data_IF_033424530274
#
_entry.id   IF_033424530274
#
_cell.length_a   1.000
_cell.length_b   1.000
_cell.length_c   1.000
_cell.angle_alpha   90.00
_cell.angle_beta   90.00
_cell.angle_gamma   90.00
#
_symmetry.space_group_name_H-M   'P 1'
#
loop_
_entity.id
_entity.type
_entity.pdbx_description
1 polymer ?
#
# COMPACT_ATOMS: atom_id res chain seq x y z
N UNK A 1 -24.68 -13.52 -26.62
CA UNK A 1 -26.06 -13.31 -26.03
C UNK A 1 -26.59 -13.62 -25.06
N UNK A 2 -27.14 -15.01 -25.11
CA UNK A 2 -27.75 -15.85 -24.41
C UNK A 2 -27.39 -16.23 -22.65
N UNK A 3 -25.89 -16.59 -23.12
CA UNK A 3 -25.07 -16.75 -21.51
C UNK A 3 -25.14 -15.17 -20.69
N UNK A 4 -25.04 -14.31 -20.89
CA UNK A 4 -25.12 -12.99 -20.10
C UNK A 4 -26.86 -12.95 -19.54
N UNK A 5 -27.38 -13.14 -20.27
CA UNK A 5 -28.82 -13.31 -19.96
C UNK A 5 -29.77 -14.41 -18.96
N UNK A 6 -28.80 -15.55 -19.26
CA UNK A 6 -29.55 -16.34 -17.99
C UNK A 6 -28.41 -16.24 -16.20
N UNK A 7 -26.65 -15.72 -16.85
CA UNK A 7 -26.27 -15.29 -15.81
C UNK A 7 -27.06 -13.98 -15.03
N UNK A 8 -27.98 -12.54 -15.86
CA UNK A 8 -28.60 -11.79 -14.88
C UNK A 8 -29.94 -12.70 -14.59
N UNK A 9 -30.31 -13.76 -14.73
CA UNK A 9 -32.04 -14.51 -14.35
C UNK A 9 -31.43 -15.14 -13.46
N UNK A 10 -30.13 -15.90 -12.88
CA UNK A 10 -29.53 -16.41 -12.20
C UNK A 10 -29.81 -15.34 -10.84
N UNK A 11 -29.30 -14.07 -10.83
CA UNK A 11 -29.74 -13.19 -9.64
C UNK A 11 -30.79 -13.58 -8.74
N UNK A 12 -32.10 -13.37 -10.30
CA UNK A 12 -33.43 -13.66 -9.69
C UNK A 12 -33.66 -14.65 -8.95
N UNK A 13 -33.05 -16.52 -9.08
CA UNK A 13 -33.41 -17.25 -8.41
C UNK A 13 -32.79 -17.61 -7.58
N UNK A 14 -32.01 -17.27 -6.53
CA UNK A 14 -31.49 -17.44 -5.61
C UNK A 14 -30.38 -16.27 -5.15
N UNK A 15 -31.28 -14.93 -4.75
CA UNK A 15 -30.77 -13.92 -4.46
C UNK A 15 -30.22 -13.67 -3.37
N UNK A 16 -30.56 -14.17 -1.98
CA UNK A 16 -30.15 -14.28 -1.04
C UNK A 16 -28.51 -14.59 -0.89
N UNK A 17 -28.26 -16.06 -2.03
CA UNK A 17 -26.52 -16.74 -1.73
C UNK A 17 -26.12 -15.30 -2.78
N UNK A 18 -26.11 -15.06 -4.27
CA UNK A 18 -25.85 -13.96 -4.36
C UNK A 18 -25.00 -12.91 -3.83
N UNK A 19 -26.28 -12.16 -3.47
CA UNK A 19 -26.46 -11.21 -2.55
C UNK A 19 -25.25 -11.61 -1.66
N UNK A 20 -25.25 -12.33 -0.50
CA UNK A 20 -24.11 -13.03 0.21
C UNK A 20 -22.50 -13.04 -0.21
N UNK A 21 -22.91 -14.06 -1.17
CA UNK A 21 -21.67 -14.09 -2.00
C UNK A 21 -21.11 -12.89 -2.93
N UNK A 22 -21.67 -11.85 -3.36
CA UNK A 22 -20.87 -10.44 -3.39
C UNK A 22 -20.15 -9.82 -2.05
N UNK A 23 -21.17 -9.70 -1.23
CA UNK A 23 -20.64 -9.10 -0.10
C UNK A 23 -19.21 -9.56 0.51
N UNK A 24 -19.42 -10.80 0.48
CA UNK A 24 -18.08 -11.13 1.01
C UNK A 24 -17.30 -11.11 0.09
N UNK A 25 -17.25 -11.33 -0.96
CA UNK A 25 -16.01 -10.82 -2.38
C UNK A 25 -15.68 -9.08 -1.92
N UNK A 26 -17.02 -8.27 -1.83
CA UNK A 26 -16.55 -7.26 -1.49
C UNK A 26 -15.88 -6.69 -0.06
N UNK A 27 -16.64 -7.33 0.86
CA UNK A 27 -15.78 -7.30 2.06
C UNK A 27 -14.20 -7.54 1.84
N UNK A 28 -13.85 -8.72 1.48
CA UNK A 28 -12.24 -9.44 1.16
C UNK A 28 -11.81 -8.19 0.57
N UNK A 29 -12.42 -7.80 -0.59
CA UNK A 29 -11.46 -6.46 -1.34
C UNK A 29 -11.29 -5.31 -1.14
N UNK A 30 -12.46 -5.01 0.09
CA UNK A 30 -12.59 -3.58 0.92
C UNK A 30 -11.45 -3.60 1.74
N UNK A 31 -10.93 -4.55 2.45
CA UNK A 31 -10.20 -4.63 3.01
C UNK A 31 -8.62 -4.78 3.02
N UNK A 32 -8.63 -5.28 1.61
CA UNK A 32 -7.44 -4.65 0.47
C UNK A 32 -7.50 -3.68 0.39
N UNK A 33 -8.26 -2.61 -0.39
CA UNK A 33 -8.68 -1.89 -0.63
C UNK A 33 -8.14 -0.34 0.31
N UNK A 34 -8.93 -0.79 1.76
CA UNK A 34 -8.16 0.06 3.16
C UNK A 34 -7.45 0.20 2.99
N UNK A 35 -5.91 -0.95 3.03
CA UNK A 35 -4.73 -1.39 3.39
C UNK A 35 -4.01 -0.24 2.23
N UNK A 36 -4.29 -0.64 0.40
CA UNK A 36 -3.96 0.15 -0.80
C UNK A 36 -3.90 1.54 -0.38
N UNK A 37 -5.25 2.10 0.25
CA UNK A 37 -5.26 3.65 0.41
C UNK A 37 -4.11 3.75 1.69
N UNK A 38 -3.89 3.23 2.76
CA UNK A 38 -3.32 3.45 3.93
C UNK A 38 -1.86 3.62 3.60
N UNK A 39 -1.44 2.54 2.77
CA UNK A 39 -0.19 2.07 2.18
C UNK A 39 0.31 3.30 1.16
N UNK A 40 -0.37 3.41 -0.11
CA UNK A 40 -0.20 4.65 -0.87
C UNK A 40 -0.03 5.57 -0.19
N UNK A 41 -0.81 6.63 0.79
CA UNK A 41 -0.43 7.75 1.66
C UNK A 41 0.86 7.45 2.39
N UNK A 42 0.88 6.52 3.16
CA UNK A 42 2.21 6.03 3.58
C UNK A 42 3.06 6.61 2.86
N UNK A 43 3.51 6.02 1.83
CA UNK A 43 4.31 6.17 0.94
C UNK A 43 4.45 7.71 0.22
N UNK A 44 3.08 8.15 0.34
CA UNK A 44 3.57 9.74 -0.70
C UNK A 44 4.07 10.84 0.75
N UNK A 45 3.75 10.20 2.16
CA UNK A 45 4.50 10.61 3.37
C UNK A 45 5.40 10.68 3.95
N UNK A 46 6.11 9.96 3.40
CA UNK A 46 7.22 9.00 3.25
C UNK A 46 8.03 9.47 2.28
N UNK A 47 7.62 9.60 1.33
CA UNK A 47 8.25 10.37 0.36
C UNK A 47 8.63 12.31 0.37
N UNK A 48 7.32 12.75 0.88
CA UNK A 48 7.43 13.74 1.39
C UNK A 48 8.23 14.07 2.65
N UNK A 49 8.82 13.18 3.53
CA UNK A 49 9.84 12.90 4.65
C UNK A 49 10.95 12.60 4.29
N UNK A 50 10.73 11.75 3.00
CA UNK A 50 12.48 11.24 2.37
C UNK A 50 12.90 12.70 1.46
N UNK A 51 12.07 13.54 1.28
CA UNK A 51 13.06 14.93 0.55
C UNK A 51 13.43 15.63 1.60
N UNK A 52 13.57 15.43 2.71
CA UNK A 52 13.75 15.96 3.94
C UNK A 52 15.07 15.07 4.58
N UNK A 53 15.13 13.26 4.15
CA UNK A 53 16.18 12.68 4.56
C UNK A 53 17.52 12.96 4.56
N UNK A 54 17.94 13.90 5.11
CA UNK A 54 19.48 14.88 5.11
C UNK A 54 20.16 13.90 6.56
N UNK A 55 21.29 13.52 6.28
CA UNK A 55 22.26 13.10 7.41
C UNK A 55 23.04 14.13 7.61
N UNK A 56 22.13 14.59 8.89
CA UNK A 56 23.20 15.72 9.16
C UNK A 56 24.07 15.10 10.60
N UNK A 57 25.28 15.42 9.63
CA UNK A 57 26.65 15.39 10.50
C UNK A 57 26.83 16.75 11.49
N UNK A 58 27.16 16.95 12.70
CA UNK A 58 27.63 17.56 13.74
C UNK A 58 28.86 17.76 13.59
N UNK A 59 29.63 19.17 13.25
CA UNK A 59 31.25 19.24 13.63
C UNK A 59 31.17 20.01 14.58
N UNK A 60 32.76 20.00 15.46
CA UNK A 60 32.93 20.68 16.28
C UNK A 60 33.58 21.49 16.45
N UNK A 61 33.16 22.54 17.21
CA UNK A 61 33.92 24.02 16.90
C UNK A 61 35.13 24.05 16.74
N UNK A 62 35.95 23.46 17.11
CA UNK A 62 37.64 23.40 16.62
C UNK A 62 37.97 22.81 15.46
N UNK A 63 36.82 22.13 14.49
CA UNK A 63 37.25 21.87 13.35
C UNK A 63 37.69 23.09 11.90
N UNK A 64 38.64 22.22 11.24
CA UNK A 64 39.49 23.73 10.34
C UNK A 64 38.32 23.16 9.02
N UNK A 65 38.38 25.23 8.22
CA UNK A 65 37.47 24.71 7.11
C UNK A 65 37.71 23.71 6.25
N UNK A 66 39.30 23.11 6.22
CA UNK A 66 39.73 22.31 4.99
C UNK A 66 39.72 21.17 5.79
N UNK A 67 38.92 20.39 6.83
CA UNK A 67 38.54 19.54 7.17
C UNK A 67 36.94 19.18 6.65
N UNK A 68 36.46 19.87 6.90
CA UNK A 68 34.78 20.15 6.70
C UNK A 68 34.74 19.84 4.91
N UNK A 69 35.63 20.67 4.03
CA UNK A 69 35.92 20.57 2.88
C UNK A 69 36.28 19.53 2.41
N UNK A 70 37.43 18.79 3.19
CA UNK A 70 37.68 17.34 2.75
C UNK A 70 36.42 16.37 3.03
N UNK A 71 35.85 16.29 4.14
CA UNK A 71 34.72 15.45 4.47
C UNK A 71 33.41 15.53 3.41
N UNK A 72 33.19 16.97 3.02
CA UNK A 72 32.61 17.22 2.13
C UNK A 72 32.31 16.85 0.76
N UNK A 73 34.02 16.76 0.00
CA UNK A 73 34.27 16.24 -1.16
C UNK A 73 34.05 14.80 -1.08
N UNK A 74 34.44 14.14 0.45
CA UNK A 74 34.43 12.79 0.26
C UNK A 74 33.12 12.17 0.21
N UNK A 75 31.89 12.89 1.03
CA UNK A 75 30.80 12.85 0.53
C UNK A 75 29.94 12.84 -0.19
N UNK A 76 30.30 13.63 -0.68
CA UNK A 76 30.15 14.04 -2.35
C UNK A 76 30.23 12.73 -3.58
N UNK A 77 31.40 12.77 -3.08
CA UNK A 77 32.04 11.38 -4.48
C UNK A 77 31.46 9.82 -3.70
N UNK A 78 30.74 9.71 -2.87
CA UNK A 78 29.73 9.15 -2.86
C UNK A 78 28.73 8.46 -3.90
N UNK A 79 28.06 7.44 -4.44
CA UNK A 79 27.28 6.81 -5.37
C UNK A 79 25.36 7.36 -4.60
N UNK A 80 25.80 7.08 -3.20
CA UNK A 80 24.76 7.28 -2.64
C UNK A 80 23.79 8.71 -2.66
N UNK A 81 24.94 9.73 -2.25
CA UNK A 81 24.62 11.30 -2.24
C UNK A 81 24.63 11.87 -3.64
N UNK A 82 23.53 12.50 -3.20
CA UNK A 82 22.79 13.79 -3.99
C UNK A 82 23.51 15.39 -3.86
N UNK A 83 23.48 15.92 -2.82
CA UNK A 83 24.34 17.04 -2.39
C UNK A 83 24.62 16.92 -1.25
N UNK A 84 25.55 17.71 -0.89
CA UNK A 84 26.35 17.98 0.76
C UNK A 84 26.61 19.51 0.95
N UNK A 85 25.75 20.05 1.69
CA UNK A 85 25.86 21.87 2.33
C UNK A 85 26.19 21.65 3.80
N UNK A 86 27.06 22.33 3.81
CA UNK A 86 27.45 23.27 5.06
C UNK A 86 27.07 24.41 5.73
N UNK A 87 26.50 24.04 7.25
CA UNK A 87 25.94 25.37 7.75
C UNK A 87 26.61 25.56 8.73
N UNK A 88 26.85 26.63 8.58
CA UNK A 88 27.94 27.60 9.79
C UNK A 88 27.04 27.88 11.08
N UNK A 89 27.21 27.64 12.45
CA UNK A 89 26.65 28.14 13.32
C UNK A 89 25.62 29.36 13.41
N UNK A 90 26.46 30.46 12.58
CA UNK A 90 25.47 31.51 12.59
C UNK A 90 24.05 31.16 11.65
N UNK A 91 24.43 30.38 10.34
CA UNK A 91 23.56 29.99 9.54
C UNK A 91 22.16 28.79 10.13
N UNK A 92 22.79 28.18 11.20
CA UNK A 92 22.20 27.26 12.08
C UNK A 92 21.10 27.95 12.99
N UNK A 93 21.80 29.15 12.76
CA UNK A 93 21.20 30.16 14.30
C UNK A 93 19.25 30.15 13.49
N UNK A 94 19.77 31.18 12.19
CA UNK A 94 19.52 31.84 11.63
C UNK A 94 17.86 30.75 10.81
N UNK A 95 18.24 29.60 10.76
CA UNK A 95 17.26 28.87 10.29
C UNK A 95 16.54 28.42 11.09
N UNK A 96 16.87 28.09 12.31
CA UNK A 96 16.13 27.84 13.78
C UNK A 96 15.13 29.07 13.76
N UNK A 97 15.57 30.30 13.79
CA UNK A 97 14.77 31.53 14.05
C UNK A 97 13.44 31.63 12.74
N UNK A 98 13.96 31.07 11.63
CA UNK A 98 13.01 31.30 10.42
C UNK A 98 11.80 29.79 10.54
N UNK A 99 12.25 29.02 11.18
CA UNK A 99 11.83 27.37 11.19
C UNK A 99 10.49 27.58 12.66
N UNK A 100 11.14 28.19 13.02
CA UNK A 100 10.73 28.32 14.69
C UNK A 100 10.07 29.54 15.17
N UNK A 101 8.98 31.03 14.70
CA UNK A 101 9.33 32.16 15.26
C UNK A 101 8.53 32.02 16.43
N UNK A 102 8.36 31.45 16.97
CA UNK A 102 7.25 31.03 18.64
C UNK A 102 8.61 30.73 19.54
N UNK A 103 9.76 30.46 19.30
CA UNK A 103 10.89 30.55 20.07
C UNK A 103 11.97 31.65 19.92
N UNK A 104 11.66 32.74 19.07
CA UNK A 104 12.41 33.82 18.90
C UNK A 104 12.90 34.89 19.92
N UNK A 105 11.78 34.50 20.90
CA UNK A 105 12.35 35.26 22.35
C UNK A 105 13.73 34.16 22.94
N UNK A 106 13.10 33.23 23.17
CA UNK A 106 14.19 31.91 23.63
C UNK A 106 15.49 32.56 22.77
N UNK A 107 15.51 32.63 21.84
CA UNK A 107 17.13 32.33 20.52
C UNK A 107 17.80 33.86 21.13
N UNK A 108 16.97 34.70 20.82
CA UNK A 108 17.50 36.08 21.72
C UNK A 108 17.98 36.18 23.25
N UNK A 109 17.45 35.49 24.17
CA UNK A 109 18.06 35.28 25.72
C UNK A 109 19.30 34.93 25.53
N UNK A 110 19.74 34.23 24.47
CA UNK A 110 20.81 33.07 25.02
C UNK A 110 22.14 33.65 24.49
N UNK A 111 23.00 33.99 25.35
CA UNK A 111 24.40 34.82 25.13
C UNK A 111 24.97 34.44 24.33
N UNK A 112 25.36 32.86 24.10
CA UNK A 112 26.06 32.07 23.30
C UNK A 112 24.93 31.24 22.11
N UNK A 113 24.96 31.18 20.58
CA UNK A 113 24.56 30.59 19.82
C UNK A 113 24.74 28.87 20.72
N UNK A 114 23.96 27.93 21.43
CA UNK A 114 24.09 26.78 21.16
C UNK A 114 24.06 25.85 19.92
N UNK A 115 24.00 26.11 18.80
CA UNK A 115 23.37 25.32 17.67
C UNK A 115 25.30 24.89 17.62
N UNK A 116 25.70 24.01 17.10
CA UNK A 116 27.03 23.25 16.65
C UNK A 116 26.27 23.91 14.51
N UNK A 117 27.98 23.79 14.10
CA UNK A 117 27.60 23.56 13.08
C UNK A 117 27.63 22.47 12.10
N UNK A 118 26.80 22.23 10.71
CA UNK A 118 26.59 20.75 10.28
C UNK A 118 26.88 20.60 8.97
N UNK A 119 27.02 19.31 8.60
CA UNK A 119 26.90 18.86 7.09
C UNK A 119 25.89 18.90 6.75
N UNK A 120 25.17 18.87 5.86
CA UNK A 120 23.81 18.16 5.49
C UNK A 120 24.04 17.36 4.42
N UNK A 121 23.97 16.29 4.33
CA UNK A 121 23.69 15.31 3.04
C UNK A 121 22.67 14.71 2.51
N UNK A 122 22.44 15.52 1.20
CA UNK A 122 21.23 14.51 0.84
C UNK A 122 21.31 13.53 -0.11
N UNK A 123 20.61 12.36 0.21
CA UNK A 123 20.95 10.88 -0.64
C UNK A 123 19.76 11.12 -2.16
N UNK A 124 20.62 10.61 -2.90
CA UNK A 124 19.96 10.46 -4.03
C UNK A 124 18.93 9.19 -4.05
N UNK A 125 18.26 9.76 -4.82
CA UNK A 125 16.81 8.78 -5.14
C UNK A 125 17.30 7.91 -5.57
N UNK A 126 16.06 6.69 -4.44
CA UNK A 126 16.43 5.19 -5.21
C UNK A 126 17.69 4.22 -3.86
N UNK A 127 18.37 5.46 -3.05
CA UNK A 127 19.66 5.10 -1.60
C UNK A 127 18.71 6.02 -0.76
N UNK A 128 17.72 5.98 -0.54
CA UNK A 128 17.11 6.83 1.03
C UNK A 128 16.89 5.45 1.51
N UNK A 129 17.58 4.31 1.32
CA UNK A 129 17.17 3.45 2.49
C UNK A 129 18.26 3.30 4.01
N UNK A 130 17.64 2.91 5.35
CA UNK A 130 18.36 3.00 6.06
C UNK A 130 19.50 2.80 5.95
N UNK A 131 20.18 1.14 5.38
CA UNK A 131 21.33 1.18 5.13
C UNK A 131 22.26 1.91 4.35
N UNK A 132 21.82 2.43 3.68
CA UNK A 132 22.65 3.52 2.90
C UNK A 132 22.87 4.80 3.71
N UNK A 133 21.92 5.54 4.51
CA UNK A 133 21.99 6.02 5.25
C UNK A 133 22.76 5.95 6.07
N UNK A 134 23.08 4.56 6.77
CA UNK A 134 23.90 4.54 8.14
C UNK A 134 25.08 4.05 7.19
N UNK A 135 25.64 3.65 5.89
CA UNK A 135 27.22 3.90 5.41
C UNK A 135 27.47 4.95 5.62
N UNK A 136 26.24 6.03 4.77
CA UNK A 136 26.84 7.23 4.94
C UNK A 136 27.10 8.04 6.13
N UNK A 137 26.36 7.87 7.22
CA UNK A 137 26.68 7.98 8.74
C UNK A 137 28.09 7.61 9.30
N UNK A 138 28.38 6.71 8.97
CA UNK A 138 29.62 5.33 9.30
C UNK A 138 30.87 6.31 8.26
N UNK A 139 30.68 6.45 7.61
CA UNK A 139 31.72 7.30 7.09
C UNK A 139 32.16 8.82 7.30
N UNK A 140 30.98 9.22 7.36
CA UNK A 140 31.20 10.62 8.53
C UNK A 140 32.09 10.44 9.86
N UNK A 141 31.43 9.46 10.69
CA UNK A 141 31.88 9.37 11.71
C UNK A 141 33.16 9.04 12.05
N UNK A 142 33.96 8.13 10.98
CA UNK A 142 35.58 8.11 11.08
C UNK A 142 36.17 9.37 11.49
N UNK A 143 35.63 10.71 11.23
CA UNK A 143 36.67 11.89 11.41
C UNK A 143 36.39 12.49 12.63
N UNK A 144 37.87 12.06 13.42
CA UNK A 144 37.77 12.93 14.84
C UNK A 144 37.33 14.38 14.76
N UNK A 145 36.69 15.13 13.99
CA UNK A 145 36.00 16.33 14.27
C UNK A 145 34.69 16.43 13.79
N UNK A 146 34.37 15.26 13.18
CA UNK A 146 32.86 14.67 13.78
C UNK A 146 32.25 14.44 14.82
N UNK A 147 30.73 15.57 15.79
CA UNK A 147 30.78 15.36 17.17
C UNK A 147 29.63 13.83 17.27
N UNK A 148 28.64 14.35 16.48
CA UNK A 148 27.79 13.01 16.21
C UNK A 148 26.99 13.02 14.42
N UNK A 149 26.26 12.29 14.27
CA UNK A 149 25.60 11.83 12.91
C UNK A 149 24.74 11.77 13.45
N UNK A 150 23.08 12.34 13.07
CA UNK A 150 21.83 12.19 13.46
C UNK A 150 21.29 11.96 12.36
N UNK A 151 20.67 10.66 11.78
CA UNK A 151 19.51 10.51 10.82
C UNK A 151 18.20 10.09 11.07
N UNK A 152 17.06 10.34 10.56
CA UNK A 152 15.81 9.67 11.33
C UNK A 152 15.75 8.51 11.89
N UNK A 153 16.40 7.89 11.88
CA UNK A 153 16.62 6.20 12.49
C UNK A 153 15.72 5.30 13.21
N UNK A 154 14.76 6.05 13.93
CA UNK A 154 13.96 5.60 14.87
C UNK A 154 12.48 5.92 14.16
N UNK A 155 12.33 6.59 13.00
CA UNK A 155 11.00 7.09 12.74
C UNK A 155 10.72 6.26 11.30
N UNK A 156 12.28 6.01 10.13
CA UNK A 156 11.94 4.64 9.53
C UNK A 156 11.69 3.36 9.46
N UNK A 157 12.44 3.15 10.94
CA UNK A 157 12.11 1.60 10.95
C UNK A 157 10.76 1.32 12.02
N UNK A 158 10.52 2.32 12.68
CA UNK A 158 8.78 2.23 12.68
C UNK A 158 7.88 2.16 11.90
N UNK A 159 8.11 3.32 10.91
CA UNK A 159 7.07 3.18 9.36
C UNK A 159 7.39 1.74 8.21
N UNK A 160 8.79 1.74 8.59
CA UNK A 160 8.84 0.26 7.75
C UNK A 160 7.53 -0.86 8.65
N UNK A 161 7.78 -1.00 9.83
CA UNK A 161 7.95 -1.92 10.98
C UNK A 161 6.10 -2.05 10.59
N UNK A 162 5.49 -0.75 10.90
CA UNK A 162 4.14 -0.57 10.88
C UNK A 162 3.87 -0.83 9.29
N UNK A 163 4.08 -0.57 8.08
CA UNK A 163 3.88 -0.99 6.62
C UNK A 163 3.96 -2.76 6.56
N UNK A 164 4.74 -3.57 7.45
CA UNK A 164 5.16 -4.67 7.20
C UNK A 164 4.20 -5.47 7.73
N UNK A 165 3.55 -4.76 9.24
CA UNK A 165 2.71 -5.63 9.95
C UNK A 165 1.20 -5.64 9.48
N UNK A 166 1.32 -3.91 9.00
CA UNK A 166 -0.16 -4.02 8.16
C UNK A 166 -0.59 -4.89 7.16
N UNK A 167 1.16 -5.06 5.66
CA UNK A 167 0.79 -6.19 5.25
C UNK A 167 0.38 -8.04 5.30
N UNK A 168 0.92 -7.39 6.03
CA UNK A 168 0.67 -9.17 7.04
C UNK A 168 -0.54 -9.14 7.89
N UNK A 169 -1.02 -8.55 8.20
CA UNK A 169 -2.66 -8.32 8.99
C UNK A 169 -3.52 -7.99 7.55
N UNK A 170 -3.33 -7.59 6.27
CA UNK A 170 -4.10 -7.22 5.44
C UNK A 170 -4.27 -9.05 4.25
N UNK A 171 -2.91 -9.27 3.95
CA UNK A 171 -2.67 -11.12 3.75
C UNK A 171 -3.62 -11.81 4.53
N UNK A 172 -3.15 -11.82 6.34
CA UNK A 172 -4.25 -12.92 6.73
C UNK A 172 -5.78 -12.76 6.67
N UNK A 173 -6.14 -11.30 6.79
CA UNK A 173 -7.35 -11.00 6.70
C UNK A 173 -8.32 -10.93 5.16
N UNK A 174 -7.65 -10.89 3.80
CA UNK A 174 -8.21 -10.32 3.08
C UNK A 174 -7.52 -12.21 2.54
N UNK A 175 -7.39 -13.30 2.96
CA UNK A 175 -7.42 -14.47 2.89
C UNK A 175 -8.45 -15.03 3.53
N UNK A 176 -8.39 -15.22 4.72
CA UNK A 176 -9.45 -15.83 5.42
C UNK A 176 -10.90 -15.20 4.84
N UNK A 177 -11.22 -13.85 4.21
CA UNK A 177 -12.34 -13.61 4.08
C UNK A 177 -12.52 -13.99 2.34
N UNK A 178 -11.47 -14.09 1.54
CA UNK A 178 -11.68 -14.78 0.09
C UNK A 178 -12.09 -16.51 0.51
N UNK A 179 -10.69 -16.90 1.30
CA UNK A 179 -11.79 -18.37 1.35
C UNK A 179 -13.01 -18.24 2.15
N UNK A 180 -13.69 -17.89 2.39
CA UNK A 180 -15.00 -17.72 3.21
C UNK A 180 -16.02 -17.41 1.29
N UNK A 181 -15.39 -16.38 1.36
CA UNK A 181 -16.08 -16.07 0.08
C UNK A 181 -16.09 -17.36 -1.10
N UNK A 182 -15.08 -18.15 -0.93
CA UNK A 182 -14.98 -19.23 -2.14
C UNK A 182 -15.77 -19.92 -1.42
N UNK A 183 -16.12 -20.67 -0.54
CA UNK A 183 -17.24 -21.71 -0.10
C UNK A 183 -18.31 -21.10 -0.31
N UNK A 184 -18.76 -19.67 0.06
CA UNK A 184 -19.91 -19.12 -0.15
C UNK A 184 -20.38 -19.59 -1.71
N UNK A 185 -19.91 -19.22 -2.87
CA UNK A 185 -19.42 -19.39 -4.18
C UNK A 185 -20.13 -20.65 -4.79
N UNK A 186 -18.67 -21.60 -4.07
CA UNK A 186 -18.78 -23.00 -3.87
C UNK A 186 -20.46 -23.43 -4.01
N UNK A 187 -21.07 -23.25 -2.72
CA UNK A 187 -22.10 -23.47 -2.54
C UNK A 187 -23.03 -23.17 -2.96
N UNK A 188 -23.07 -21.89 -3.58
CA UNK A 188 -24.25 -21.64 -4.64
C UNK A 188 -24.40 -22.01 -6.06
N UNK A 189 -22.67 -22.18 -6.37
CA UNK A 189 -22.62 -23.12 -7.73
C UNK A 189 -23.22 -24.79 -7.71
N UNK A 190 -23.22 -25.47 -6.19
CA UNK A 190 -24.29 -26.69 -6.02
C UNK A 190 -25.15 -26.34 -5.98
N UNK A 191 -25.87 -25.63 -4.85
CA UNK A 191 -27.32 -25.32 -5.30
C UNK A 191 -27.72 -24.74 -6.86
N UNK A 192 -26.93 -24.05 -7.59
CA UNK A 192 -27.64 -23.61 -8.88
C UNK A 192 -27.36 -25.69 -9.81
N UNK A 193 -26.59 -25.99 -9.58
CA UNK A 193 -26.32 -26.77 -10.30
C UNK A 193 -27.45 -28.37 -10.06
N UNK A 194 -27.52 -28.47 -8.95
CA UNK A 194 -28.74 -29.48 -8.08
C UNK A 194 -30.49 -28.86 -8.58
N UNK A 195 -30.04 -27.91 -8.65
CA UNK A 195 -31.83 -26.86 -8.79
C UNK A 195 -31.68 -27.09 -10.33
N UNK A 196 -31.05 -27.47 -11.42
CA UNK A 196 -31.07 -27.57 -13.38
C UNK A 196 -30.72 -28.84 -13.29
N UNK A 197 -30.27 -30.11 -12.36
CA UNK A 197 -29.68 -31.36 -12.63
C UNK A 197 -30.22 -31.92 -13.91
N UNK A 198 -31.81 -31.92 -13.75
CA UNK A 198 -32.75 -32.27 -14.57
C UNK A 198 -32.62 -31.90 -16.59
N UNK A 199 -32.24 -30.39 -16.51
CA UNK A 199 -31.79 -29.38 -17.70
C UNK A 199 -30.56 -29.97 -18.10
N UNK A 200 -29.40 -30.25 -17.08
CA UNK A 200 -28.04 -30.75 -17.52
C UNK A 200 -28.01 -31.99 -17.93
N UNK A 201 -28.80 -33.18 -17.79
CA UNK A 201 -28.94 -34.21 -17.72
C UNK A 201 -29.48 -34.48 -19.28
N UNK A 202 -30.51 -33.52 -20.10
CA UNK A 202 -31.21 -33.60 -20.85
C UNK A 202 -30.12 -33.14 -21.86
N UNK A 203 -29.06 -32.41 -21.54
CA UNK A 203 -27.98 -31.02 -22.32
C UNK A 203 -27.06 -32.53 -22.34
N UNK A 204 -26.90 -32.80 -21.43
CA UNK A 204 -25.44 -34.68 -22.06
C UNK A 204 -26.60 -35.29 -23.07
N UNK A 205 -28.10 -36.07 -22.51
CA UNK A 205 -28.34 -37.22 -23.75
C UNK A 205 -27.92 -36.22 -25.01
N UNK A 206 -28.47 -35.16 -25.65
CA UNK A 206 -28.16 -34.22 -26.52
C UNK A 206 -26.59 -34.18 -27.06
N UNK A 207 -25.67 -34.35 -26.22
CA UNK A 207 -24.56 -34.30 -26.68
C UNK A 207 -23.77 -33.17 -26.17
N UNK A 208 -24.37 -32.54 -25.24
CA UNK A 208 -23.78 -31.18 -25.30
C UNK A 208 -22.72 -31.31 -24.39
N UNK A 209 -21.33 -30.53 -24.96
CA UNK A 209 -19.87 -30.22 -24.31
C UNK A 209 -19.59 -29.73 -22.92
N UNK A 210 -19.09 -31.05 -22.14
CA UNK A 210 -18.56 -30.55 -20.91
C UNK A 210 -18.54 -28.50 -20.33
N UNK A 211 -17.88 -27.64 -21.66
CA UNK A 211 -17.55 -26.29 -21.79
C UNK A 211 -19.06 -25.59 -21.79
N UNK A 212 -19.86 -26.13 -22.61
CA UNK A 212 -21.28 -25.47 -22.82
C UNK A 212 -22.25 -25.75 -21.61
N UNK A 213 -21.98 -26.29 -21.34
CA UNK A 213 -22.75 -26.58 -19.69
C UNK A 213 -22.08 -25.85 -18.41
N UNK A 214 -20.21 -25.52 -18.36
CA UNK A 214 -19.60 -24.85 -17.52
C UNK A 214 -19.76 -23.37 -17.64
N UNK A 215 -20.31 -22.74 -19.20
CA UNK A 215 -19.72 -21.25 -19.60
C UNK A 215 -21.02 -20.71 -18.37
N UNK A 216 -22.27 -21.05 -18.17
CA UNK A 216 -22.89 -20.12 -17.48
C UNK A 216 -22.96 -19.27 -16.17
N UNK A 217 -22.18 -20.65 -15.75
CA UNK A 217 -21.79 -20.97 -13.76
C UNK A 217 -20.81 -20.00 -13.94
N UNK A 218 -19.75 -19.84 -15.03
CA UNK A 218 -18.29 -19.50 -14.54
C UNK A 218 -18.54 -17.85 -14.80
N UNK A 219 -19.81 -17.55 -16.09
CA UNK A 219 -20.42 -16.24 -15.61
C UNK A 219 -20.91 -15.49 -14.88
N UNK A 220 -21.51 -16.21 -14.17
CA UNK A 220 -22.32 -16.33 -13.00
C UNK A 220 -21.20 -15.72 -11.92
N UNK A 221 -19.87 -16.86 -11.40
CA UNK A 221 -19.01 -16.70 -10.84
C UNK A 221 -18.52 -14.89 -11.32
N UNK A 222 -17.91 -15.00 -12.30
CA UNK A 222 -17.51 -13.62 -12.47
C UNK A 222 -17.84 -12.30 -12.51
N UNK A 223 -19.42 -12.61 -12.51
CA UNK A 223 -19.89 -11.64 -12.61
C UNK A 223 -20.17 -10.83 -10.88
N UNK A 224 -20.86 -11.93 -9.99
CA UNK A 224 -20.49 -11.83 -9.02
C UNK A 224 -19.11 -11.48 -8.47
N UNK A 225 -17.99 -11.18 -8.68
CA UNK A 225 -16.87 -11.23 -8.24
C UNK A 225 -16.62 -9.57 -9.31
N UNK A 226 -16.97 -9.57 -10.09
CA UNK A 226 -17.32 -8.13 -10.39
C UNK A 226 -18.00 -6.68 -9.87
N UNK A 227 -19.24 -7.44 -9.50
CA UNK A 227 -20.08 -6.65 -8.70
C UNK A 227 -19.33 -6.33 -7.04
N UNK A 228 -19.21 -7.26 -6.50
CA UNK A 228 -18.09 -7.62 -5.29
C UNK A 228 -16.78 -6.28 -5.78
N UNK A 229 -16.05 -6.92 -6.62
CA UNK A 229 -15.28 -5.20 -6.91
C UNK A 229 -15.68 -4.04 -6.63
N UNK A 230 -16.85 -4.22 -7.33
CA UNK A 230 -17.20 -2.57 -7.73
C UNK A 230 -17.73 -2.02 -6.50
N UNK A 231 -18.42 -2.89 -5.35
CA UNK A 231 -19.01 -2.94 -3.75
C UNK A 231 -17.44 -2.07 -3.29
N UNK A 232 -16.50 -2.65 -3.26
CA UNK A 232 -15.48 -3.01 -2.71
C UNK A 232 -14.96 -1.23 -2.72
N UNK A 233 -14.79 -1.13 -4.35
CA UNK A 233 -13.83 0.61 -4.67
C UNK A 233 -14.72 1.53 -3.83
N UNK A 234 -16.41 1.04 -4.48
CA UNK A 234 -17.44 2.15 -3.48
C UNK A 234 -17.05 1.90 -2.28
N UNK A 235 -17.28 1.15 -1.58
CA UNK A 235 -17.30 1.27 0.50
C UNK A 235 -15.68 1.83 0.42
N UNK A 236 -14.64 1.81 -0.35
CA UNK A 236 -12.78 2.64 0.09
C UNK A 236 -13.11 3.66 -0.27
N UNK A 237 -14.16 3.95 -1.09
CA UNK A 237 -14.19 5.60 -1.59
C UNK A 237 -15.05 6.30 -0.69
N UNK A 238 -15.84 5.44 0.17
CA UNK A 238 -17.01 6.10 0.85
C UNK A 238 -15.68 6.45 2.37
N UNK A 239 -15.01 5.31 2.75
CA UNK A 239 -13.96 5.26 4.11
C UNK A 239 -13.31 6.72 3.71
N UNK A 240 -12.48 6.99 2.70
CA UNK A 240 -11.67 7.29 1.93
C UNK A 240 -12.06 9.03 2.15
N UNK A 241 -13.54 9.35 1.50
CA UNK A 241 -14.17 10.79 1.64
C UNK A 241 -13.92 10.88 3.53
N UNK A 242 -15.04 10.00 4.32
CA UNK A 242 -14.60 10.23 5.79
C UNK A 242 -13.96 10.43 6.19
N UNK A 243 -12.31 9.95 6.00
CA UNK A 243 -11.31 10.10 6.92
C UNK A 243 -10.59 11.59 6.25
N UNK A 244 -10.75 11.70 5.14
CA UNK A 244 -10.09 12.38 4.61
C UNK A 244 -10.93 13.97 4.94
N UNK A 245 -12.13 14.16 5.04
CA UNK A 245 -12.78 15.10 5.37
C UNK A 245 -12.61 15.71 7.17
N UNK A 246 -12.49 14.09 8.13
CA UNK A 246 -12.63 14.06 9.42
C UNK A 246 -11.48 14.55 10.27
N UNK A 247 -10.64 13.70 10.12
CA UNK A 247 -9.20 13.41 9.90
C UNK A 247 -8.03 13.94 9.95
N UNK A 248 -7.60 13.49 8.48
CA UNK A 248 -6.33 13.76 7.89
C UNK A 248 -6.83 13.94 6.31
N UNK A 249 -5.75 14.97 5.27
CA UNK A 249 -5.99 15.02 3.73
C UNK A 249 -5.28 13.84 3.65
N UNK A 250 -5.88 12.48 2.62
CA UNK A 250 -5.63 11.52 2.11
C UNK A 250 -5.95 11.54 0.76
N UNK A 251 -4.93 10.95 -0.25
CA UNK A 251 -4.57 11.05 -1.43
C UNK A 251 -5.52 9.79 -2.00
N UNK A 252 -5.89 9.95 -3.02
CA UNK A 252 -6.84 8.74 -3.84
C UNK A 252 -6.50 8.01 -4.59
N UNK A 253 -6.10 6.76 -4.28
CA UNK A 253 -4.85 5.63 -5.32
C UNK A 253 -5.46 5.93 -6.38
N UNK A 254 -4.17 5.54 -7.70
CA UNK A 254 -4.16 5.68 -8.68
C UNK A 254 -5.61 4.77 -9.32
N UNK A 255 -5.97 5.21 -10.91
CA UNK A 255 -7.01 4.57 -11.39
C UNK A 255 -6.66 3.33 -11.54
N UNK A 256 -5.37 3.34 -12.23
CA UNK A 256 -4.55 1.80 -12.46
C UNK A 256 -5.73 0.80 -10.86
N UNK A 257 -4.93 0.96 -9.86
CA UNK A 257 -5.24 0.48 -8.89
C UNK A 257 -6.57 -0.42 -8.64
N UNK A 258 -7.76 0.85 -8.90
CA UNK A 258 -8.62 0.51 -8.76
C UNK A 258 -9.36 -0.06 -10.09
N UNK A 259 -8.88 0.14 -10.95
CA UNK A 259 -9.34 -1.06 -12.31
C UNK A 259 -8.71 -2.43 -11.99
N UNK A 260 -7.47 -2.54 -11.16
CA UNK A 260 -7.24 -3.90 -10.96
C UNK A 260 -7.54 -4.47 -9.93
N UNK A 261 -8.29 -3.60 -8.87
CA UNK A 261 -8.89 -4.74 -7.88
C UNK A 261 -10.26 -4.79 -8.52
N UNK A 262 -11.06 -4.39 -9.26
CA UNK A 262 -12.22 -5.06 -9.72
C UNK A 262 -11.75 -6.02 -10.72
N UNK A 263 -10.85 -6.24 -11.26
CA UNK A 263 -10.45 -7.03 -12.59
C UNK A 263 -10.50 -8.44 -11.83
N UNK A 264 -9.74 -8.12 -10.61
CA UNK A 264 -9.56 -8.85 -9.61
C UNK A 264 -10.51 -9.86 -8.93
N UNK A 265 -11.36 -9.10 -8.25
CA UNK A 265 -12.50 -9.59 -7.77
C UNK A 265 -13.31 -10.42 -8.97
N UNK A 266 -13.11 -9.54 -10.00
CA UNK A 266 -13.91 -10.84 -11.70
C UNK A 266 -13.31 -11.63 -11.64
N UNK A 267 -12.08 -12.34 -11.79
CA UNK A 267 -10.80 -13.36 -11.53
C UNK A 267 -11.20 -13.99 -10.55
N UNK A 268 -11.17 -13.76 -9.50
CA UNK A 268 -11.48 -14.55 -8.09
C UNK A 268 -12.86 -15.30 -7.89
N UNK A 269 -13.85 -14.10 -8.62
CA UNK A 269 -14.76 -15.05 -8.98
C UNK A 269 -15.08 -16.26 -9.82
N UNK A 270 -14.23 -16.32 -10.95
CA UNK A 270 -14.25 -17.00 -12.29
C UNK A 270 -13.56 -17.89 -11.82
N UNK A 271 -12.56 -18.12 -10.65
CA UNK A 271 -11.51 -18.88 -10.42
C UNK A 271 -12.30 -19.76 -9.46
N UNK A 272 -13.39 -19.06 -8.20
CA UNK A 272 -13.82 -20.09 -7.35
C UNK A 272 -14.93 -20.61 -8.06
N UNK A 273 -15.69 -19.95 -8.96
CA UNK A 273 -16.86 -20.88 -9.92
C UNK A 273 -16.22 -22.13 -10.36
N UNK A 274 -15.21 -21.91 -11.18
CA UNK A 274 -14.79 -22.55 -11.61
C UNK A 274 -14.14 -23.98 -10.92
N UNK A 275 -13.53 -23.82 -10.16
CA UNK A 275 -13.22 -25.02 -8.63
C UNK A 275 -14.19 -25.50 -8.33
N UNK A 276 -15.33 -25.04 -7.62
CA UNK A 276 -16.71 -25.77 -7.26
C UNK A 276 -17.35 -26.32 -8.75
N UNK A 277 -17.39 -25.72 -9.78
CA UNK A 277 -17.77 -27.07 -10.75
C UNK A 277 -16.68 -28.17 -11.24
N UNK A 278 -14.95 -28.06 -11.09
CA UNK A 278 -14.97 -29.34 -11.05
C UNK A 278 -15.12 -30.05 -10.44
N UNK A 279 -15.60 -29.70 -8.56
CA UNK A 279 -15.69 -30.71 -7.72
C UNK A 279 -17.29 -31.58 -8.27
N UNK A 280 -18.18 -30.49 -8.54
CA UNK A 280 -19.29 -31.16 -8.14
C UNK A 280 -20.02 -31.20 -9.57
N UNK A 281 -19.51 -31.26 -10.86
CA UNK A 281 -19.81 -31.95 -11.78
C UNK A 281 -19.48 -33.48 -11.98
N UNK A 282 -18.40 -33.85 -11.23
CA UNK A 282 -18.31 -35.31 -11.45
C UNK A 282 -19.03 -36.02 -10.10
N UNK A 283 -20.18 -35.30 -9.60
CA UNK A 283 -20.96 -35.88 -8.80
C UNK A 283 -22.86 -36.32 -9.13
N UNK A 284 -22.89 -35.54 -10.52
CA UNK A 284 -23.83 -35.62 -11.47
C UNK A 284 -23.56 -36.03 -13.27
#
# INVERSE_FOLDING_TARGET
MHAIREALAAFRRAPLLTALSTAMVALALYVVGLFAVASHNLHEALERVEERVEVVVYVRDDARDAEIQLLSEELRAMDEVNDVRYYSKEDALNRAREDLPEFEELFRSVEANPLPASVEVELATGFRTPESVARVADRASIYPFVEDTRYGEEWVDRLFLLRRIGGITTAILGSAFAVVAALIIGTAVRIAIFARREEIYVMRLVGATHGFIRRPFLLEGALTGLLGGGLAVGLTYASYVGVSRLIFRLEWIPLEWVVAGVAAGGLFGLLASAFALRRYLREV
#
